data_IF_504503152965
#
_entry.id   IF_504503152965
#
_cell.length_a   1.000
_cell.length_b   1.000
_cell.length_c   1.000
_cell.angle_alpha   90.00
_cell.angle_beta   90.00
_cell.angle_gamma   90.00
#
_symmetry.space_group_name_H-M   'P 1'
#
loop_
_entity.id
_entity.type
_entity.pdbx_description
1 polymer ?
#
# COMPACT_ATOMS: atom_id res chain seq x y z
N UNK A 1 13.60 10.32 2.28
CA UNK A 1 12.82 9.10 2.34
C UNK A 1 11.58 9.33 3.12
N UNK A 2 10.82 8.13 2.87
CA UNK A 2 9.42 8.17 3.51
C UNK A 2 9.32 7.14 4.40
N UNK A 3 8.86 7.09 5.73
CA UNK A 3 8.93 6.12 6.20
C UNK A 3 7.39 5.66 6.61
N UNK A 4 7.30 4.02 6.69
CA UNK A 4 6.08 3.47 5.68
C UNK A 4 5.44 2.95 7.79
N UNK A 5 4.12 3.50 8.16
CA UNK A 5 3.54 2.94 8.81
C UNK A 5 2.46 2.21 9.03
N UNK A 6 2.65 0.70 9.06
CA UNK A 6 0.74 -0.21 9.04
C UNK A 6 0.14 0.31 10.24
N UNK A 7 -0.75 -0.10 9.66
CA UNK A 7 -2.05 0.12 10.76
C UNK A 7 -2.33 -0.85 11.19
N UNK A 8 -2.62 -1.76 12.17
CA UNK A 8 -3.14 -2.26 13.11
C UNK A 8 -3.94 -3.37 12.23
N UNK A 9 -5.14 -2.72 10.88
CA UNK A 9 -5.59 -3.11 10.61
C UNK A 9 -5.13 -4.15 8.70
N UNK A 10 -3.75 -3.33 8.77
CA UNK A 10 -2.77 -3.46 7.54
C UNK A 10 -1.95 -4.86 8.11
N UNK A 11 -1.41 -4.40 9.19
CA UNK A 11 -0.83 -5.74 9.96
C UNK A 11 -1.52 -6.59 10.02
N UNK A 12 -2.66 -7.36 10.08
CA UNK A 12 -3.55 -8.27 10.75
C UNK A 12 -3.63 -8.97 9.18
N UNK A 13 -4.08 -8.60 8.13
CA UNK A 13 -4.41 -8.66 6.99
C UNK A 13 -3.03 -9.22 6.52
N UNK A 14 -1.89 -8.47 6.89
CA UNK A 14 -0.49 -8.93 6.05
C UNK A 14 0.09 -9.83 7.15
N UNK A 15 -0.04 -10.26 8.00
CA UNK A 15 0.19 -11.56 8.88
C UNK A 15 -0.69 -12.76 8.33
N UNK A 16 -1.64 -12.79 7.99
CA UNK A 16 -2.51 -14.02 6.84
C UNK A 16 -1.76 -14.46 5.89
N UNK A 17 -0.98 -13.53 5.45
CA UNK A 17 -0.57 -14.10 3.92
C UNK A 17 0.63 -14.93 4.33
N UNK A 18 0.76 -15.75 2.92
CA UNK A 18 2.28 -16.57 2.98
C UNK A 18 3.11 -15.92 3.20
N UNK A 19 4.39 -16.50 3.41
CA UNK A 19 5.86 -15.67 3.46
C UNK A 19 6.14 -15.11 1.77
N UNK A 20 5.82 -15.91 1.09
CA UNK A 20 6.51 -15.24 -0.49
C UNK A 20 5.94 -14.07 -0.27
N UNK A 21 4.57 -14.32 -0.45
CA UNK A 21 3.60 -13.35 -0.64
C UNK A 21 4.21 -11.87 0.21
N UNK A 22 4.13 -12.00 1.24
CA UNK A 22 4.87 -10.94 2.61
C UNK A 22 5.88 -10.70 1.99
N UNK A 23 7.12 -10.89 1.99
CA UNK A 23 8.21 -10.56 1.27
C UNK A 23 8.43 -9.88 -0.33
N UNK A 24 7.10 -10.33 -1.11
CA UNK A 24 7.03 -9.35 -2.44
C UNK A 24 6.21 -8.09 -2.10
N UNK A 25 4.92 -8.15 -1.23
CA UNK A 25 4.60 -6.87 -0.81
C UNK A 25 5.59 -5.99 -0.24
N UNK A 26 6.17 -6.09 0.83
CA UNK A 26 7.52 -5.97 1.71
C UNK A 26 8.82 -5.32 1.40
N UNK A 27 9.19 -5.97 -0.14
CA UNK A 27 9.99 -5.09 -0.90
C UNK A 27 9.77 -4.70 -2.03
N UNK A 28 8.02 -4.44 -2.59
CA UNK A 28 7.73 -3.63 -2.84
C UNK A 28 7.56 -2.41 -2.74
N UNK A 29 7.02 -2.10 -1.49
CA UNK A 29 6.53 -1.22 -0.37
C UNK A 29 8.21 -0.50 -0.60
N UNK A 30 9.07 -0.88 0.28
CA UNK A 30 10.41 -0.72 0.20
C UNK A 30 10.98 0.19 -0.40
N UNK A 31 10.67 -0.29 -1.92
CA UNK A 31 11.30 0.45 -2.82
C UNK A 31 10.74 1.92 -3.54
N UNK A 32 9.38 1.91 -2.97
CA UNK A 32 8.56 3.15 -3.19
C UNK A 32 9.09 4.28 -2.39
N UNK A 33 9.98 3.78 -1.14
CA UNK A 33 9.65 4.59 -0.15
C UNK A 33 10.62 6.64 -0.30
N UNK A 34 11.51 6.41 -1.17
CA UNK A 34 11.92 7.19 -2.02
C UNK A 34 11.32 8.37 -3.10
N UNK A 35 9.89 7.32 -3.32
CA UNK A 35 9.34 8.48 -4.33
C UNK A 35 7.98 7.48 -4.53
N UNK A 36 7.08 7.74 -3.46
CA UNK A 36 5.82 6.79 -3.24
C UNK A 36 4.95 7.25 -4.79
N UNK A 37 4.82 8.25 -5.00
CA UNK A 37 4.31 7.99 -6.41
C UNK A 37 4.76 7.83 -7.49
N UNK A 38 6.39 7.02 -7.76
CA UNK A 38 7.00 6.32 -8.68
C UNK A 38 5.67 5.26 -9.56
N UNK A 39 5.04 4.15 -8.75
CA UNK A 39 4.00 3.77 -8.74
C UNK A 39 2.57 3.71 -8.51
N UNK A 40 2.03 2.70 -9.10
CA UNK A 40 0.62 3.02 -8.36
C UNK A 40 -0.79 3.95 -9.13
N UNK A 41 -1.84 4.12 -8.41
CA UNK A 41 -2.13 4.99 -9.18
C UNK A 41 -3.39 5.68 -7.93
N UNK A 42 -3.80 6.66 -8.31
CA UNK A 42 -4.63 7.57 -7.74
C UNK A 42 -5.53 6.82 -7.13
N UNK A 43 -6.22 6.84 -5.79
CA UNK A 43 -7.59 5.91 -5.86
C UNK A 43 -9.05 6.67 -6.00
N UNK A 44 -9.21 7.91 -6.15
CA UNK A 44 -10.16 8.67 -6.19
C UNK A 44 -9.40 10.06 -7.43
N UNK A 45 -9.81 10.61 -8.06
CA UNK A 45 -9.35 11.77 -8.76
C UNK A 45 -9.22 12.89 -7.47
N UNK A 46 -8.20 13.56 -8.17
CA UNK A 46 -7.85 14.75 -7.26
C UNK A 46 -7.65 14.46 -5.21
N UNK A 47 -7.42 13.40 -5.46
CA UNK A 47 -7.00 13.12 -4.16
C UNK A 47 -5.77 12.30 -4.15
N UNK A 48 -4.39 13.03 -4.40
CA UNK A 48 -3.11 12.41 -4.83
C UNK A 48 -2.62 11.54 -3.30
N UNK A 49 -3.25 11.65 -2.30
CA UNK A 49 -2.75 11.60 -0.64
C UNK A 49 -3.23 10.14 -0.85
N UNK A 50 -4.33 9.64 -1.34
CA UNK A 50 -4.85 8.25 -1.68
C UNK A 50 -4.37 7.51 -2.56
N UNK A 51 -3.55 6.47 -2.47
CA UNK A 51 -2.88 5.87 -3.49
C UNK A 51 -2.92 4.57 -3.41
N UNK A 52 -2.66 3.88 -4.49
CA UNK A 52 -2.93 2.25 -4.20
C UNK A 52 -1.98 1.61 -5.48
N UNK A 53 -1.25 0.65 -4.71
CA UNK A 53 0.05 -0.28 -5.06
C UNK A 53 -1.01 -1.31 -5.83
N UNK A 54 -0.19 -2.09 -7.23
CA UNK A 54 -0.78 -3.23 -7.14
C UNK A 54 0.51 -4.14 -7.58
N UNK A 55 0.39 -5.13 -6.83
CA UNK A 55 1.88 -6.19 -6.07
C UNK A 55 0.77 -7.60 -6.29
N UNK A 56 1.38 -8.05 -7.90
CA UNK A 56 0.72 -9.69 -8.00
C UNK A 56 -0.85 -9.25 -7.91
N UNK A 57 -1.33 -10.48 -7.39
CA UNK A 57 -2.92 -10.26 -7.10
C UNK A 57 -3.59 -9.73 -6.01
N UNK A 58 -2.49 -8.54 -5.39
CA UNK A 58 -2.87 -7.95 -4.41
C UNK A 58 -3.01 -6.33 -4.38
N UNK A 59 -3.94 -5.85 -3.65
CA UNK A 59 -3.88 -4.54 -3.74
C UNK A 59 -3.79 -4.03 -2.62
N UNK A 60 -2.24 -2.67 -2.53
CA UNK A 60 -2.53 -2.16 -1.14
C UNK A 60 -2.80 -0.65 -1.02
N UNK A 61 -3.79 -0.16 -0.41
CA UNK A 61 -4.23 1.33 0.06
C UNK A 61 -3.47 1.50 0.92
N UNK A 62 -2.97 3.00 0.51
CA UNK A 62 -2.35 4.17 1.21
C UNK A 62 -2.79 5.14 1.11
N UNK A 63 -2.11 6.12 2.76
CA UNK A 63 -2.16 7.32 2.59
C UNK A 63 -1.02 7.57 2.90
N UNK A 64 -0.56 9.06 1.83
CA UNK A 64 0.42 9.09 1.39
C UNK A 64 0.53 11.07 2.10
N UNK A 65 0.91 10.83 3.43
CA UNK A 65 1.70 12.56 4.13
C UNK A 65 2.88 12.87 3.67
N UNK A 66 2.67 13.85 2.59
CA UNK A 66 4.12 14.50 2.15
C UNK A 66 4.98 15.49 3.34
N UNK A 67 3.51 15.85 4.18
CA UNK A 67 4.50 17.02 4.87
C UNK A 67 5.17 16.18 6.41
N UNK A 68 4.75 14.96 6.15
CA UNK A 68 5.19 14.14 7.74
C UNK A 68 6.46 13.16 7.28
N UNK A 69 6.40 12.73 5.86
CA UNK A 69 6.97 11.96 5.00
C UNK A 69 6.94 10.41 5.78
N UNK A 70 5.49 10.08 5.44
CA UNK A 70 4.91 9.37 6.19
C UNK A 70 3.85 8.15 4.63
N UNK A 71 4.19 6.95 4.41
CA UNK A 71 3.09 6.22 3.83
C UNK A 71 2.30 5.49 4.98
N UNK A 72 1.21 5.81 5.62
CA UNK A 72 0.45 4.41 6.04
C UNK A 72 0.08 3.74 5.43
N UNK A 73 0.22 2.20 5.67
CA UNK A 73 -0.74 1.62 4.79
C UNK A 73 -1.50 1.04 5.94
N UNK A 74 -2.63 1.12 4.83
CA UNK A 74 -4.14 0.90 5.24
C UNK A 74 -4.92 -0.46 4.99
N UNK A 75 -4.48 -0.80 3.76
CA UNK A 75 -5.15 -2.16 3.75
C UNK A 75 -4.55 -3.03 2.82
N UNK A 76 -4.57 -4.59 2.73
CA UNK A 76 -4.02 -5.23 1.71
C UNK A 76 -5.44 -6.56 1.17
N UNK A 77 -5.66 -5.86 -0.11
CA UNK A 77 -7.11 -6.71 -0.16
C UNK A 77 -6.52 -7.61 -1.38
N UNK A 78 -7.02 -8.73 -1.90
CA UNK A 78 -7.26 -9.47 -3.21
C UNK A 78 -7.69 -8.88 -3.79
N UNK A 79 -7.18 -8.97 -5.31
CA UNK A 79 -7.59 -8.22 -6.67
C UNK A 79 -9.10 -8.24 -6.85
N UNK A 80 -9.68 -9.14 -6.44
CA UNK A 80 -11.08 -8.82 -7.17
C UNK A 80 -12.35 -8.07 -5.56
N UNK A 81 -11.60 -8.46 -4.72
CA UNK A 81 -11.92 -8.03 -3.16
C UNK A 81 -12.26 -6.53 -3.33
N UNK A 82 -11.37 -5.88 -3.80
CA UNK A 82 -11.13 -4.35 -3.37
C UNK A 82 -12.17 -3.87 -4.69
N UNK A 83 -12.39 -4.34 -5.64
CA UNK A 83 -13.26 -3.42 -6.28
C UNK A 83 -14.54 -3.88 -6.28
N UNK A 84 -14.95 -4.91 -5.98
CA UNK A 84 -16.62 -4.93 -5.41
C UNK A 84 -16.82 -3.78 -4.56
N UNK A 85 -17.64 -3.52 -5.20
CA UNK A 85 -18.82 -2.26 -5.09
C UNK A 85 -19.99 -2.53 -5.32
#
# INVERSE_FOLDING_TARGET
>A
MYNLVPTPHFARQFKKLDKFTQKKIKSYLENILDNPRSRGKMLQANQSDQWRYRIGDYRVIVNIQDEKLIILALEIGYRREIYKV
#
